data_IF_022507904952
#
_entry.id   IF_022507904952
#
_cell.length_a   1.000
_cell.length_b   1.000
_cell.length_c   1.000
_cell.angle_alpha   90.00
_cell.angle_beta   90.00
_cell.angle_gamma   90.00
#
_symmetry.space_group_name_H-M   'P 1'
#
loop_
_entity.id
_entity.type
_entity.pdbx_description
1 polymer ?
#
# COMPACT_ATOMS: atom_id res chain seq x y z
N UNK A 1 11.03 -12.16 -26.84
CA UNK A 1 10.23 -10.21 -27.18
C UNK A 1 9.05 -10.23 -27.73
N UNK A 2 8.20 -11.27 -28.26
CA UNK A 2 6.98 -10.77 -28.24
C UNK A 2 6.21 -10.90 -26.98
N UNK A 3 6.42 -11.87 -25.52
CA UNK A 3 5.61 -11.77 -24.74
C UNK A 3 5.50 -10.43 -24.02
N UNK A 4 7.19 -9.79 -23.86
CA UNK A 4 7.23 -8.49 -23.46
C UNK A 4 6.71 -7.55 -24.36
N UNK A 5 6.70 -7.58 -25.44
CA UNK A 5 5.90 -6.25 -25.84
C UNK A 5 4.26 -6.14 -25.61
N UNK A 6 3.66 -7.64 -25.64
CA UNK A 6 2.12 -8.19 -25.48
C UNK A 6 2.40 -7.86 -24.15
N UNK A 7 3.11 -7.27 -22.97
CA UNK A 7 2.86 -6.85 -21.59
C UNK A 7 3.05 -5.67 -21.64
N UNK A 8 3.63 -4.97 -22.14
CA UNK A 8 3.73 -3.77 -22.53
C UNK A 8 2.11 -3.30 -22.79
N UNK A 9 2.02 -3.68 -24.04
CA UNK A 9 0.67 -3.30 -24.15
C UNK A 9 -0.27 -3.61 -23.12
N UNK A 10 0.09 -4.90 -22.34
CA UNK A 10 -1.20 -4.97 -21.56
C UNK A 10 -0.59 -3.91 -20.53
N UNK A 11 0.05 -3.34 -19.77
CA UNK A 11 -0.01 -2.52 -18.97
C UNK A 11 -0.86 -0.91 -19.48
N UNK A 12 -0.60 -0.93 -21.06
CA UNK A 12 -1.20 0.22 -21.44
C UNK A 12 -2.41 0.77 -21.52
N UNK A 13 -3.15 -0.37 -21.13
CA UNK A 13 -4.80 -0.56 -21.34
C UNK A 13 -5.45 0.09 -19.89
N UNK A 14 -6.60 0.79 -20.28
CA UNK A 14 -7.06 1.92 -19.39
C UNK A 14 -7.12 1.16 -17.96
N UNK A 15 -7.94 -0.01 -17.66
CA UNK A 15 -7.91 -0.51 -16.54
C UNK A 15 -6.51 -0.37 -15.76
N UNK A 16 -5.00 -0.66 -15.86
CA UNK A 16 -4.22 -0.46 -15.73
C UNK A 16 -3.37 1.01 -15.69
N UNK A 17 -3.70 1.64 -16.88
CA UNK A 17 -3.24 3.12 -16.60
C UNK A 17 -1.92 3.15 -16.74
N UNK A 18 -0.94 2.48 -17.36
CA UNK A 18 0.58 2.78 -17.63
C UNK A 18 1.28 3.67 -18.67
N UNK A 19 1.59 4.71 -18.62
CA UNK A 19 2.19 5.01 -20.05
C UNK A 19 3.33 4.53 -20.37
N UNK A 20 3.96 3.10 -20.06
CA UNK A 20 4.94 2.03 -20.76
C UNK A 20 5.39 1.78 -19.70
N UNK A 21 6.82 0.60 -20.09
CA UNK A 21 7.38 0.09 -18.91
C UNK A 21 8.60 -0.40 -19.95
N UNK A 22 9.82 -0.01 -18.85
CA UNK A 22 11.27 -0.56 -19.01
C UNK A 22 11.29 -1.56 -19.00
N UNK A 23 12.22 -2.56 -19.64
CA UNK A 23 12.52 -3.63 -19.53
C UNK A 23 13.95 -3.79 -19.64
N UNK A 24 14.36 -5.01 -18.80
CA UNK A 24 15.99 -5.07 -18.58
C UNK A 24 16.37 -6.57 -18.42
N UNK A 25 17.16 -7.20 -19.14
CA UNK A 25 17.18 -8.70 -19.68
C UNK A 25 18.95 -8.69 -19.41
N UNK A 26 18.83 -9.71 -18.43
CA UNK A 26 19.90 -10.19 -18.28
C UNK A 26 20.70 -11.50 -18.56
N UNK A 27 21.32 -11.43 -19.93
CA UNK A 27 21.29 -12.39 -20.50
C UNK A 27 22.20 -13.80 -19.95
N UNK A 28 22.22 -14.74 -20.54
CA UNK A 28 22.54 -16.21 -20.08
C UNK A 28 24.39 -15.59 -20.24
N UNK A 29 25.00 -15.42 -21.34
CA UNK A 29 26.10 -14.46 -21.62
C UNK A 29 26.72 -13.70 -20.78
N UNK A 30 26.19 -13.05 -19.54
CA UNK A 30 26.20 -12.22 -19.18
C UNK A 30 26.27 -10.87 -19.68
N UNK A 31 25.66 -10.35 -21.00
CA UNK A 31 24.63 -9.50 -21.42
C UNK A 31 23.68 -8.85 -20.92
N UNK A 32 23.80 -7.53 -21.08
CA UNK A 32 22.35 -7.03 -20.25
C UNK A 32 22.05 -6.06 -21.45
N UNK A 33 20.48 -6.34 -21.92
CA UNK A 33 20.26 -5.63 -22.51
C UNK A 33 18.58 -4.96 -22.55
N UNK A 34 17.56 -3.58 -22.84
CA UNK A 34 17.11 -3.07 -22.44
C UNK A 34 16.26 -2.86 -23.56
N UNK A 35 14.92 -2.09 -23.37
CA UNK A 35 14.63 -1.08 -24.36
C UNK A 35 15.12 0.49 -24.05
N UNK A 36 15.44 0.85 -23.20
CA UNK A 36 16.50 2.01 -23.49
C UNK A 36 17.95 1.96 -23.27
N UNK A 37 18.73 1.06 -24.13
CA UNK A 37 20.22 1.02 -24.43
C UNK A 37 20.24 2.44 -25.43
N UNK A 38 19.83 3.13 -25.55
CA UNK A 38 19.88 4.07 -26.54
C UNK A 38 19.94 5.40 -25.28
N UNK A 39 19.40 5.25 -24.20
CA UNK A 39 19.48 6.56 -22.95
C UNK A 39 20.54 6.16 -22.11
N UNK A 40 21.23 4.58 -22.32
CA UNK A 40 21.94 4.41 -20.78
C UNK A 40 22.98 3.26 -21.13
N UNK A 41 23.98 3.13 -20.40
CA UNK A 41 25.01 2.42 -21.12
C UNK A 41 25.18 1.61 -20.50
N UNK A 42 25.81 0.39 -20.86
CA UNK A 42 25.96 -1.10 -20.50
C UNK A 42 26.20 -1.15 -18.49
N UNK A 43 27.40 -0.37 -18.39
CA UNK A 43 27.37 -0.68 -16.84
C UNK A 43 26.47 0.07 -15.86
N UNK A 44 25.78 1.23 -16.68
CA UNK A 44 24.46 1.59 -15.65
C UNK A 44 23.57 0.44 -16.06
N UNK A 45 22.69 -0.53 -16.51
CA UNK A 45 21.83 -1.51 -16.75
C UNK A 45 22.42 -2.42 -16.30
N UNK A 46 24.26 -2.53 -16.13
CA UNK A 46 24.10 -3.78 -14.78
C UNK A 46 24.42 -2.95 -13.27
N UNK A 47 24.57 -2.24 -13.06
CA UNK A 47 24.48 -1.20 -11.58
C UNK A 47 22.99 -1.81 -11.69
N UNK A 48 21.91 -1.36 -12.34
CA UNK A 48 20.58 -1.64 -12.61
C UNK A 48 20.58 -3.14 -12.34
N UNK A 49 20.64 -3.94 -12.81
CA UNK A 49 20.83 -5.53 -12.61
C UNK A 49 21.25 -5.97 -11.22
N UNK A 50 22.33 -5.33 -10.82
CA UNK A 50 23.20 -5.71 -9.28
C UNK A 50 22.31 -5.17 -8.50
N UNK A 51 22.00 -3.84 -8.52
CA UNK A 51 21.05 -3.56 -7.54
C UNK A 51 19.68 -4.54 -7.13
N UNK A 52 19.32 -5.03 -8.07
CA UNK A 52 18.23 -6.18 -8.26
C UNK A 52 18.28 -7.55 -7.60
N UNK A 53 19.71 -8.09 -7.56
CA UNK A 53 20.51 -9.26 -7.33
C UNK A 53 20.39 -10.07 -8.37
N UNK A 54 19.97 -9.95 -9.92
CA UNK A 54 19.80 -9.89 -11.10
C UNK A 54 20.87 -11.01 -11.23
N UNK A 55 19.83 -12.40 -12.20
CA UNK A 55 20.80 -13.40 -12.40
C UNK A 55 21.07 -13.48 -14.02
N UNK A 56 21.68 -14.21 -14.78
CA UNK A 56 22.11 -14.60 -16.10
C UNK A 56 20.31 -15.13 -16.10
N UNK A 57 19.87 -14.82 -17.49
CA UNK A 57 18.78 -15.31 -17.47
C UNK A 57 17.24 -14.19 -16.87
N UNK A 58 17.63 -13.77 -16.18
CA UNK A 58 16.38 -12.63 -15.03
C UNK A 58 15.81 -11.64 -16.06
N UNK A 59 14.93 -11.05 -16.20
CA UNK A 59 14.40 -9.96 -16.55
C UNK A 59 13.14 -9.31 -15.86
N UNK A 60 14.17 -7.92 -15.71
CA UNK A 60 13.40 -6.76 -14.90
C UNK A 60 12.18 -6.21 -15.53
N UNK A 61 11.08 -5.72 -15.04
CA UNK A 61 10.61 -4.55 -15.26
C UNK A 61 10.43 -3.17 -14.13
N UNK A 62 10.46 -2.36 -15.00
CA UNK A 62 10.61 -0.97 -14.49
C UNK A 62 8.98 0.25 -14.93
N UNK A 63 8.78 0.40 -14.04
CA UNK A 63 7.88 1.60 -14.10
C UNK A 63 8.00 3.22 -13.12
N UNK A 64 7.87 4.23 -13.97
CA UNK A 64 8.28 5.36 -13.37
C UNK A 64 6.72 6.21 -13.65
N UNK A 65 6.72 7.09 -12.69
CA UNK A 65 5.45 8.09 -12.37
C UNK A 65 4.98 8.57 -10.87
N UNK A 66 3.88 8.89 -10.76
CA UNK A 66 3.45 8.81 -9.19
C UNK A 66 2.98 8.01 -8.44
N UNK A 67 4.14 7.84 -7.60
CA UNK A 67 4.02 6.82 -6.66
C UNK A 67 3.57 6.04 -6.09
N UNK A 68 1.75 6.57 -5.81
CA UNK A 68 0.79 5.77 -6.12
C UNK A 68 0.31 4.91 -7.14
N UNK A 69 0.26 5.54 -8.30
CA UNK A 69 -0.49 5.20 -9.29
C UNK A 69 0.66 3.40 -10.02
N UNK A 70 1.99 3.76 -9.65
CA UNK A 70 2.60 3.07 -10.52
C UNK A 70 2.69 1.69 -9.28
N UNK A 71 2.96 2.12 -7.76
CA UNK A 71 2.63 0.86 -7.05
C UNK A 71 1.35 0.21 -7.19
N UNK A 72 0.09 0.90 -7.77
CA UNK A 72 -1.01 0.13 -8.09
C UNK A 72 -0.65 -0.81 -9.39
N UNK A 73 -0.25 -0.23 -10.76
CA UNK A 73 0.59 -0.53 -12.13
C UNK A 73 0.86 -1.71 -11.85
N UNK A 74 2.28 -1.74 -10.44
CA UNK A 74 3.06 -2.83 -10.13
C UNK A 74 2.16 -4.10 -9.94
N UNK A 75 1.51 -3.55 -9.19
CA UNK A 75 0.65 -4.82 -8.21
C UNK A 75 -0.20 -5.48 -9.36
N UNK A 76 -0.85 -5.26 -10.13
CA UNK A 76 -1.52 -5.26 -11.57
C UNK A 76 -0.60 -6.28 -12.35
N UNK A 77 0.47 -5.69 -12.34
CA UNK A 77 1.89 -6.81 -13.28
C UNK A 77 1.78 -7.88 -12.78
N UNK A 78 2.54 -7.80 -11.57
CA UNK A 78 2.91 -8.44 -10.55
C UNK A 78 1.50 -10.19 -10.92
N UNK A 79 0.28 -9.70 -10.47
CA UNK A 79 -1.06 -10.36 -10.63
C UNK A 79 -0.88 -11.56 -11.55
N UNK A 80 -0.72 -10.03 -12.80
CA UNK A 80 -0.99 -10.86 -14.48
C UNK A 80 0.24 -11.60 -14.83
N UNK A 81 1.71 -11.70 -14.36
CA UNK A 81 2.50 -12.44 -14.85
C UNK A 81 2.29 -14.04 -13.65
N UNK A 82 1.77 -13.69 -12.42
CA UNK A 82 1.75 -14.92 -11.53
C UNK A 82 0.85 -15.96 -12.47
N UNK A 83 -0.26 -15.14 -12.73
CA UNK A 83 -1.07 -16.35 -13.26
C UNK A 83 -0.60 -16.67 -14.82
N UNK A 84 0.50 -16.00 -15.41
CA UNK A 84 0.98 -16.19 -17.03
C UNK A 84 2.35 -17.15 -16.85
N UNK A 85 2.44 -17.13 -15.48
CA UNK A 85 3.63 -18.49 -15.19
C UNK A 85 3.10 -19.40 -14.30
N UNK A 86 1.98 -19.42 -14.24
CA UNK A 86 1.54 -20.44 -13.12
C UNK A 86 1.97 -20.78 -11.68
N UNK A 87 2.07 -19.76 -11.75
CA UNK A 87 2.77 -19.51 -9.74
C UNK A 87 1.46 -19.30 -8.48
N UNK A 88 0.27 -19.24 -9.43
CA UNK A 88 -1.05 -19.52 -8.47
C UNK A 88 -1.16 -20.66 -8.53
N UNK A 89 -1.10 -21.15 -7.09
CA UNK A 89 -2.14 -22.44 -6.68
C UNK A 89 -3.00 -22.02 -5.72
N UNK A 90 -4.53 -22.03 -6.43
CA UNK A 90 -5.69 -21.65 -6.18
C UNK A 90 -5.85 -22.61 -4.28
N UNK A 91 -5.41 -24.15 -4.50
CA UNK A 91 -5.51 -25.28 -3.76
C UNK A 91 -4.86 -24.85 -2.33
N UNK A 92 -3.66 -24.09 -2.39
CA UNK A 92 -2.80 -23.47 -1.28
C UNK A 92 -3.40 -22.68 -0.39
N UNK A 93 -3.47 -22.87 0.45
CA UNK A 93 -3.38 -22.06 1.29
C UNK A 93 -1.89 -21.04 2.30
N UNK A 94 -2.66 -19.66 1.44
CA UNK A 94 -1.30 -18.76 1.76
C UNK A 94 -1.41 -17.34 2.28
N UNK A 95 -1.61 -17.77 3.66
CA UNK A 95 -1.86 -16.19 4.76
C UNK A 95 -0.54 -15.70 5.08
N UNK A 96 -1.22 -14.22 4.79
CA UNK A 96 0.11 -13.19 5.35
C UNK A 96 -0.83 -12.16 6.13
N UNK A 97 -0.75 -11.45 6.96
CA UNK A 97 -0.39 -10.17 7.14
C UNK A 97 -0.05 -8.61 6.95
N UNK A 98 -0.48 -8.02 6.40
CA UNK A 98 -0.68 -6.89 5.74
C UNK A 98 -0.68 -5.67 7.19
N UNK A 99 0.50 -5.07 7.29
CA UNK A 99 0.65 -3.85 8.05
C UNK A 99 1.36 -2.80 8.11
N UNK A 100 1.26 -1.40 8.32
CA UNK A 100 2.15 -0.38 8.06
C UNK A 100 1.11 0.69 7.33
N UNK A 101 0.31 0.64 7.30
CA UNK A 101 -0.74 1.40 6.59
C UNK A 101 -0.93 2.88 6.86
N UNK A 102 -0.35 3.65 6.29
CA UNK A 102 -1.13 5.36 6.24
C UNK A 102 -2.26 5.24 7.16
N UNK A 103 -1.69 6.17 8.39
CA UNK A 103 -2.85 6.87 9.34
C UNK A 103 -3.97 7.22 8.48
N UNK A 104 -3.96 8.41 7.73
CA UNK A 104 -4.58 9.34 6.85
C UNK A 104 -3.75 9.12 6.00
N UNK A 105 -5.00 10.00 4.69
CA UNK A 105 -4.87 9.90 3.49
C UNK A 105 -5.18 11.80 2.91
N UNK A 106 -4.03 11.97 1.95
CA UNK A 106 -4.84 13.24 2.18
C UNK A 106 -5.51 13.43 0.69
N UNK A 107 -6.47 14.20 0.58
CA UNK A 107 -7.95 14.22 -0.23
C UNK A 107 -7.73 15.65 -0.79
N UNK A 108 -7.17 15.67 -2.36
CA UNK A 108 -6.77 16.55 -2.78
C UNK A 108 -7.76 17.46 -3.21
N UNK A 109 -9.11 16.85 -3.59
CA UNK A 109 -10.21 17.60 -3.45
C UNK A 109 -10.98 18.64 -2.39
N UNK A 110 -11.10 17.64 -1.27
CA UNK A 110 -11.50 18.82 0.00
C UNK A 110 -10.10 19.34 0.76
N UNK A 111 -9.09 19.01 -0.05
CA UNK A 111 -8.24 19.80 0.69
C UNK A 111 -7.69 19.63 2.48
N UNK A 112 -7.85 18.41 3.19
CA UNK A 112 -7.60 17.44 4.09
C UNK A 112 -7.49 16.28 4.35
N UNK A 113 -7.20 15.79 5.35
CA UNK A 113 -6.81 14.40 5.38
C UNK A 113 -8.15 13.71 5.68
N UNK A 114 -8.23 12.64 5.65
CA UNK A 114 -8.97 11.78 5.52
C UNK A 114 -8.50 10.64 6.20
N UNK A 115 -9.22 9.92 7.27
CA UNK A 115 -8.69 8.77 8.40
C UNK A 115 -8.74 7.43 7.22
N UNK A 116 -7.90 6.71 6.93
CA UNK A 116 -7.60 5.90 5.85
C UNK A 116 -8.32 4.36 6.53
N UNK A 117 -8.73 3.97 7.29
CA UNK A 117 -8.97 3.22 8.29
C UNK A 117 -10.56 3.54 9.05
N UNK A 118 -10.37 4.36 10.34
CA UNK A 118 -11.57 4.78 11.31
C UNK A 118 -10.65 5.54 12.20
N UNK A 119 -11.24 6.95 12.38
CA UNK A 119 -11.06 8.04 13.27
C UNK A 119 -10.60 7.68 14.38
N UNK A 120 -10.71 6.31 14.77
CA UNK A 120 -10.34 5.46 15.77
C UNK A 120 -9.00 4.96 16.01
N UNK A 121 -8.74 4.57 15.00
CA UNK A 121 -7.27 4.15 14.56
C UNK A 121 -6.31 4.37 15.47
N UNK A 122 -5.52 3.90 16.23
CA UNK A 122 -3.92 4.33 16.57
C UNK A 122 -3.06 4.59 16.12
N UNK A 123 -2.25 5.85 15.43
CA UNK A 123 -1.23 5.67 15.19
C UNK A 123 -0.33 4.89 16.17
N UNK A 124 1.13 4.46 15.30
CA UNK A 124 1.84 3.40 16.02
C UNK A 124 2.68 4.22 16.57
N UNK A 125 3.53 3.49 17.77
CA UNK A 125 3.97 4.77 18.71
C UNK A 125 5.02 5.24 18.66
N UNK A 126 5.90 4.85 17.53
CA UNK A 126 7.18 5.34 17.56
C UNK A 126 6.79 6.63 16.47
N UNK A 127 5.89 6.38 16.03
CA UNK A 127 5.40 7.16 14.82
C UNK A 127 4.26 8.72 15.24
N UNK A 128 4.55 8.73 16.34
CA UNK A 128 3.50 9.79 17.19
C UNK A 128 4.27 11.23 17.24
N UNK A 129 5.05 11.51 17.31
CA UNK A 129 5.91 12.76 16.85
C UNK A 129 5.93 13.46 15.73
N UNK A 130 5.25 12.54 14.53
CA UNK A 130 5.14 12.82 13.16
C UNK A 130 3.98 13.47 12.80
N UNK A 131 2.95 13.19 13.55
CA UNK A 131 1.60 13.51 13.37
C UNK A 131 1.47 15.29 13.44
N UNK A 132 2.68 15.79 14.23
CA UNK A 132 2.18 17.59 14.29
C UNK A 132 3.09 18.10 12.56
N UNK A 133 4.05 17.06 12.45
CA UNK A 133 4.94 17.78 11.79
C UNK A 133 4.66 17.31 9.96
N UNK A 134 4.27 15.97 10.05
CA UNK A 134 4.32 14.97 9.23
C UNK A 134 3.38 13.80 8.74
N UNK A 135 2.13 14.13 8.98
CA UNK A 135 0.87 13.85 9.50
C UNK A 135 0.52 12.66 8.28
N UNK A 136 1.04 12.88 7.03
CA UNK A 136 0.82 12.27 5.83
C UNK A 136 1.88 10.79 5.54
N UNK A 137 2.85 10.78 6.96
CA UNK A 137 3.68 9.41 7.39
C UNK A 137 3.61 9.11 8.04
N UNK A 138 2.82 9.22 9.13
CA UNK A 138 2.36 8.56 10.01
C UNK A 138 1.66 6.93 9.97
N UNK A 139 2.12 5.78 10.09
CA UNK A 139 1.43 4.87 10.21
C UNK A 139 0.47 4.57 10.98
N UNK A 140 -0.38 3.49 10.75
CA UNK A 140 -1.56 3.03 11.35
C UNK A 140 -1.42 1.84 12.10
N UNK A 141 -1.91 1.82 13.47
CA UNK A 141 -1.56 0.43 14.47
C UNK A 141 -3.00 -0.34 13.81
N UNK A 142 -2.95 -0.68 12.32
CA UNK A 142 -3.86 -1.56 11.61
C UNK A 142 -3.34 -2.71 10.92
N UNK A 143 -4.09 -3.55 10.98
CA UNK A 143 -3.75 -5.02 10.31
C UNK A 143 -5.19 -5.33 9.61
N UNK A 144 -4.56 -6.15 8.36
CA UNK A 144 -5.69 -7.60 7.89
C UNK A 144 -4.76 -8.37 7.40
N UNK A 145 -5.52 -9.57 7.99
CA UNK A 145 -5.67 -10.89 7.20
C UNK A 145 -5.77 -10.84 6.34
N UNK A 146 -4.60 -11.72 5.10
CA UNK A 146 -4.92 -11.92 3.82
C UNK A 146 -4.86 -13.24 3.69
N UNK A 147 -5.82 -14.02 3.30
CA UNK A 147 -5.80 -15.59 2.43
C UNK A 147 -5.64 -15.25 0.83
N UNK A 148 -4.56 -15.72 -0.02
CA UNK A 148 -4.65 -15.84 -1.35
C UNK A 148 -4.76 -14.45 -2.26
N UNK A 149 -4.38 -13.40 -1.48
CA UNK A 149 -4.78 -12.27 -1.92
C UNK A 149 -6.07 -11.52 -2.02
N UNK A 150 -7.10 -12.29 -0.57
CA UNK A 150 -8.38 -11.84 -0.52
C UNK A 150 -8.01 -11.08 0.85
N UNK A 151 -8.56 -10.23 1.53
CA UNK A 151 -8.82 -9.68 2.72
C UNK A 151 -10.10 -10.55 3.37
N UNK A 152 -9.52 -11.43 4.41
CA UNK A 152 -10.42 -12.62 5.19
C UNK A 152 -10.76 -11.57 6.20
N UNK A 153 -10.40 -10.57 7.18
CA UNK A 153 -10.14 -10.07 8.15
C UNK A 153 -9.63 -9.11 8.13
N UNK A 154 -9.39 -7.90 9.50
CA UNK A 154 -8.90 -6.63 9.44
C UNK A 154 -9.29 -5.70 10.93
N UNK A 155 -8.49 -5.23 11.49
CA UNK A 155 -8.72 -4.33 12.73
C UNK A 155 -7.58 -3.52 12.89
N UNK A 156 -7.44 -3.53 14.10
CA UNK A 156 -6.81 -1.95 14.63
C UNK A 156 -6.97 -1.71 16.12
N UNK A 157 -5.81 -1.42 16.55
CA UNK A 157 -5.46 -0.91 17.98
C UNK A 157 -6.25 0.43 17.98
N UNK A 158 -6.72 0.51 19.02
CA UNK A 158 -7.79 1.78 18.89
C UNK A 158 -7.27 2.84 19.93
N UNK A 159 -7.11 4.12 19.45
CA UNK A 159 -6.89 5.14 20.46
C UNK A 159 -8.07 5.14 21.73
N UNK A 160 -7.27 5.39 23.15
CA UNK A 160 -7.79 5.17 24.28
C UNK A 160 -7.32 6.56 25.06
N UNK A 161 -6.65 7.29 24.80
CA UNK A 161 -5.94 8.58 25.54
C UNK A 161 -7.15 9.68 24.46
N UNK A 162 -7.25 10.59 25.68
CA UNK A 162 -8.20 11.14 25.05
C UNK A 162 -8.02 12.68 24.11
N UNK A 163 -6.53 13.08 24.86
CA UNK A 163 -6.05 14.13 24.07
C UNK A 163 -5.82 13.76 22.47
N UNK A 164 -4.78 12.22 22.64
CA UNK A 164 -4.50 12.01 20.98
C UNK A 164 -6.10 12.01 20.53
N UNK A 165 -6.86 11.45 20.60
CA UNK A 165 -8.33 10.90 20.12
C UNK A 165 -8.47 12.85 19.47
N UNK A 166 -8.39 13.74 20.35
CA UNK A 166 -9.08 15.12 19.96
C UNK A 166 -8.42 15.69 18.86
N UNK A 167 -6.86 15.46 19.17
CA UNK A 167 -5.51 15.53 18.03
C UNK A 167 -6.22 15.22 16.58
N UNK A 168 -6.64 13.60 16.75
CA UNK A 168 -7.14 13.44 15.68
C UNK A 168 -8.24 13.80 14.67
N UNK A 169 -9.12 14.10 15.46
CA UNK A 169 -10.62 14.96 14.80
C UNK A 169 -9.89 16.43 14.46
N UNK A 170 -9.46 16.74 15.21
CA UNK A 170 -8.38 17.97 14.30
C UNK A 170 -7.91 18.30 13.38
N UNK A 171 -7.02 17.24 12.93
CA UNK A 171 -6.31 16.44 12.12
C UNK A 171 -7.56 16.49 10.66
N UNK A 172 -8.24 15.34 10.81
CA UNK A 172 -9.37 15.49 10.03
C UNK A 172 -10.34 16.38 10.15
N UNK A 173 -10.15 17.54 10.52
CA UNK A 173 -11.18 18.60 10.24
C UNK A 173 -12.42 18.98 10.50
N UNK A 174 -12.54 17.84 11.88
CA UNK A 174 -13.87 17.82 12.91
C UNK A 174 -13.93 19.35 13.44
N UNK A 175 -15.06 20.02 13.56
CA UNK A 175 -15.30 21.27 14.57
C UNK A 175 -15.08 20.40 16.13
N UNK A 176 -15.02 20.93 16.77
CA UNK A 176 -15.45 20.27 18.08
C UNK A 176 -17.16 20.13 18.73
N UNK A 177 -17.64 20.79 18.08
CA UNK A 177 -19.11 20.71 17.68
C UNK A 177 -19.66 19.84 16.68
N UNK A 178 -18.96 19.22 16.13
CA UNK A 178 -19.20 18.08 15.01
C UNK A 178 -18.59 16.95 15.95
N UNK A 179 -17.25 16.48 16.47
CA UNK A 179 -16.80 15.88 17.23
C UNK A 179 -17.68 15.18 18.19
N UNK A 180 -17.97 16.47 19.44
CA UNK A 180 -19.30 16.17 20.37
C UNK A 180 -20.54 15.63 19.77
N UNK A 181 -21.23 16.21 18.61
CA UNK A 181 -22.52 15.42 17.89
C UNK A 181 -22.11 14.23 17.53
N UNK A 182 -21.10 14.16 17.13
CA UNK A 182 -21.28 12.65 16.63
C UNK A 182 -20.53 11.48 17.48
N UNK A 183 -19.34 12.12 18.20
CA UNK A 183 -18.81 11.01 19.41
C UNK A 183 -18.89 11.28 20.43
N UNK A 184 -19.77 12.43 20.98
CA UNK A 184 -19.28 13.19 22.47
C UNK A 184 -19.56 11.96 23.41
N UNK A 185 -20.46 10.95 23.33
CA UNK A 185 -21.19 9.82 24.10
C UNK A 185 -19.97 9.21 24.58
N UNK A 186 -18.96 8.48 23.31
CA UNK A 186 -17.68 8.02 23.41
C UNK A 186 -16.78 8.70 24.23
N UNK A 187 -16.57 10.20 23.83
CA UNK A 187 -15.54 10.70 24.46
C UNK A 187 -15.77 10.96 26.05
N UNK A 188 -17.21 11.00 26.26
CA UNK A 188 -17.62 11.49 27.57
C UNK A 188 -17.04 10.23 28.08
N UNK A 189 -17.20 8.75 27.52
CA UNK A 189 -16.48 7.48 28.13
C UNK A 189 -15.44 7.99 28.77
N UNK A 190 -14.56 8.27 27.95
CA UNK A 190 -12.80 8.22 27.82
C UNK A 190 -12.87 9.11 28.60
N UNK A 191 -13.24 9.73 29.77
CA UNK A 191 -13.18 11.05 30.48
C UNK A 191 -13.35 9.67 32.07
N UNK A 192 -13.69 8.77 32.16
CA UNK A 192 -13.71 7.75 33.38
C UNK A 192 -12.50 6.78 33.24
N UNK A 193 -11.60 7.21 31.83
CA UNK A 193 -10.17 5.77 31.50
C UNK A 193 -10.99 4.79 30.67
N UNK A 194 -10.52 4.70 29.29
CA UNK A 194 -10.77 3.52 28.76
C UNK A 194 -9.62 2.22 28.71
N UNK A 195 -8.88 1.32 28.84
CA UNK A 195 -8.40 0.36 28.40
C UNK A 195 -7.51 0.61 27.03
N UNK A 196 -6.30 0.14 26.86
CA UNK A 196 -5.69 -0.26 25.56
C UNK A 196 -6.93 -1.28 25.03
N UNK A 197 -7.66 -1.16 23.89
CA UNK A 197 -7.67 -2.38 23.53
C UNK A 197 -7.98 -2.47 21.80
N UNK A 198 -8.09 -3.65 21.01
CA UNK A 198 -8.28 -3.62 19.46
C UNK A 198 -9.36 -4.79 19.33
N UNK A 199 -9.62 -4.91 18.04
CA UNK A 199 -10.27 -5.74 17.74
C UNK A 199 -9.94 -6.15 16.26
N UNK A 200 -10.50 -7.99 15.92
CA UNK A 200 -10.51 -8.01 14.28
C UNK A 200 -11.56 -8.52 14.37
N UNK A 201 -12.40 -7.93 12.86
CA UNK A 201 -13.34 -8.52 12.65
C UNK A 201 -13.41 -9.32 11.15
N UNK A 202 -13.62 -10.48 11.21
CA UNK A 202 -13.71 -11.34 10.06
C UNK A 202 -14.87 -11.06 9.01
N UNK A 203 -14.38 -10.69 7.62
CA UNK A 203 -15.70 -10.68 7.14
C UNK A 203 -16.27 -11.93 6.77
N UNK A 204 -17.12 -12.53 7.22
CA UNK A 204 -17.96 -14.14 7.07
C UNK A 204 -18.80 -13.40 5.63
N UNK A 205 -19.56 -12.73 4.83
CA UNK A 205 -20.48 -12.32 4.08
C UNK A 205 -20.10 -12.03 2.38
N UNK A 206 -18.83 -12.58 1.93
CA UNK A 206 -17.83 -11.90 0.60
C UNK A 206 -17.85 -13.78 0.33
N UNK A 207 -17.80 -14.54 0.51
CA UNK A 207 -17.64 -16.47 -0.26
C UNK A 207 -18.81 -16.71 -0.54
N UNK A 208 -19.63 -15.51 -2.16
CA UNK A 208 -20.18 -16.11 -2.31
C UNK A 208 -20.14 -15.41 -3.93
#
# INVERSE_FOLDING_TARGET
>A
RKQIDELIDWVKRPQIGASGMVWIKFQNDGVVTSSVNKFYSEEDLQRVAAAFNAKPGDLIFLMSGNENKVRTQLSALRMELGNRLGLRNPKEFAPLWVIDFPLLEWDEESGRYHAMHHPFTSPKPEDLELIHSEPGKVRANAYDLVLNGNEIGGGSVRIFDKDLQSRMFDLLGFTKEEAEAQFGFLMNAFKYGAPPHAGLDRKSTRLN
#
